data_IF_912417561783
#
_entry.id   IF_912417561783
#
_cell.length_a   1.000
_cell.length_b   1.000
_cell.length_c   1.000
_cell.angle_alpha   90.00
_cell.angle_beta   90.00
_cell.angle_gamma   90.00
#
_symmetry.space_group_name_H-M   'P 1'
#
loop_
_entity.id
_entity.type
_entity.pdbx_description
1 polymer ?
#
# COMPACT_ATOMS: atom_id res chain seq x y z
N UNK A 1 -5.80 -4.26 -3.78
CA UNK A 1 -6.41 -4.95 -4.45
C UNK A 1 -7.58 -6.07 -4.61
N UNK A 2 -7.26 -7.10 -3.50
CA UNK A 2 -9.12 -8.00 -3.07
C UNK A 2 -10.12 -7.18 -2.64
N UNK A 3 -9.68 -5.76 -1.99
CA UNK A 3 -11.04 -4.91 -1.79
C UNK A 3 -11.49 -4.60 -3.25
N UNK A 4 -10.58 -4.65 -4.24
CA UNK A 4 -11.41 -3.62 -5.28
C UNK A 4 -11.43 -5.09 -6.43
N UNK A 5 -11.12 -5.83 -6.88
CA UNK A 5 -11.05 -7.09 -7.67
C UNK A 5 -11.78 -8.74 -6.91
N UNK A 6 -12.09 -8.20 -6.11
CA UNK A 6 -12.40 -9.61 -5.08
C UNK A 6 -12.10 -10.40 -4.33
N UNK A 7 -12.05 -11.68 -4.10
CA UNK A 7 -11.39 -12.32 -3.02
C UNK A 7 -11.02 -13.68 -4.24
N UNK A 8 -11.25 -13.71 -5.31
CA UNK A 8 -10.91 -14.63 -5.92
C UNK A 8 -8.99 -14.41 -6.61
N UNK A 9 -8.09 -15.53 -6.11
CA UNK A 9 -6.84 -15.47 -6.06
C UNK A 9 -6.67 -15.08 -7.66
N UNK A 10 -6.84 -16.07 -8.64
CA UNK A 10 -6.32 -15.19 -10.42
C UNK A 10 -6.48 -14.19 -10.64
N UNK A 11 -7.83 -13.24 -10.02
CA UNK A 11 -7.98 -11.79 -10.34
C UNK A 11 -7.02 -11.31 -9.27
N UNK A 12 -6.65 -11.62 -8.05
CA UNK A 12 -6.19 -10.42 -6.99
C UNK A 12 -4.44 -10.66 -7.45
N UNK A 13 -4.18 -11.62 -8.10
CA UNK A 13 -2.73 -11.67 -7.76
C UNK A 13 -2.29 -10.81 -9.25
N UNK A 14 -2.67 -10.91 -10.00
CA UNK A 14 -2.33 -9.57 -11.42
C UNK A 14 -2.43 -8.20 -10.92
N UNK A 15 -3.94 -7.93 -10.22
CA UNK A 15 -3.98 -6.55 -9.62
C UNK A 15 -3.06 -6.37 -8.57
N UNK A 16 -3.08 -7.32 -7.86
CA UNK A 16 -1.66 -6.83 -6.50
C UNK A 16 -0.48 -6.57 -7.10
N UNK A 17 -0.17 -7.42 -8.18
CA UNK A 17 1.30 -7.14 -9.00
C UNK A 17 1.24 -5.41 -9.72
N UNK A 18 0.31 -5.58 -10.35
CA UNK A 18 0.66 -3.90 -11.03
C UNK A 18 0.29 -2.94 -9.44
N UNK A 19 -0.78 -3.10 -8.63
CA UNK A 19 -0.96 -2.20 -7.78
C UNK A 19 0.34 -1.76 -6.42
N UNK A 20 1.04 -3.43 -6.23
CA UNK A 20 2.25 -3.05 -5.60
C UNK A 20 3.21 -2.49 -6.33
N UNK A 21 3.67 -2.60 -7.71
CA UNK A 21 4.79 -1.71 -8.87
C UNK A 21 4.73 -0.32 -8.94
N UNK A 22 3.10 0.24 -8.76
CA UNK A 22 2.96 1.03 -9.22
C UNK A 22 2.54 1.77 -7.81
N UNK A 23 2.25 1.40 -6.43
CA UNK A 23 2.49 2.02 -5.32
C UNK A 23 4.18 2.43 -5.32
N UNK A 24 4.75 1.07 -5.28
CA UNK A 24 6.41 1.06 -4.58
C UNK A 24 7.23 1.93 -5.60
N UNK A 25 6.64 2.28 -6.73
CA UNK A 25 7.53 3.24 -7.55
C UNK A 25 7.27 4.71 -7.24
N UNK A 26 5.63 5.27 -6.91
CA UNK A 26 5.34 6.00 -6.23
C UNK A 26 6.25 6.64 -4.92
N UNK A 27 6.14 5.54 -3.94
CA UNK A 27 6.50 5.99 -2.97
C UNK A 27 8.20 6.02 -2.94
N UNK A 28 9.22 5.32 -4.14
CA UNK A 28 10.42 5.69 -4.10
C UNK A 28 10.61 6.88 -4.45
N UNK A 29 10.03 7.64 -5.50
CA UNK A 29 10.01 8.77 -6.39
C UNK A 29 9.85 9.76 -5.34
N UNK A 30 8.43 9.84 -4.37
CA UNK A 30 8.73 10.72 -3.30
C UNK A 30 9.79 10.67 -2.00
N UNK A 31 10.44 9.13 -1.86
CA UNK A 31 11.32 9.51 -0.93
C UNK A 31 12.29 10.38 -1.29
N UNK A 32 13.01 9.87 -2.80
CA UNK A 32 13.85 10.36 -3.45
C UNK A 32 13.73 12.17 -3.82
N UNK A 33 12.23 12.73 -3.70
CA UNK A 33 12.03 13.92 -4.08
C UNK A 33 12.41 14.78 -2.86
N UNK A 34 11.36 14.41 -1.39
CA UNK A 34 10.96 14.85 0.12
C UNK A 34 12.31 15.51 0.30
N UNK A 35 13.64 14.62 -0.01
CA UNK A 35 15.17 14.64 1.03
C UNK A 35 16.06 14.67 0.31
N UNK A 36 16.72 15.17 0.63
CA UNK A 36 18.54 15.72 0.19
C UNK A 36 19.13 14.05 0.53
N UNK A 37 19.18 13.78 1.93
CA UNK A 37 19.30 13.11 2.49
C UNK A 37 18.23 11.65 1.99
N UNK A 38 19.18 10.56 1.72
CA UNK A 38 18.00 8.70 1.53
C UNK A 38 17.61 8.91 2.97
N UNK A 39 16.41 9.08 2.44
CA UNK A 39 14.91 8.63 3.30
C UNK A 39 14.83 7.15 3.17
N UNK A 40 14.84 6.30 3.71
CA UNK A 40 14.77 4.84 4.23
C UNK A 40 13.08 4.64 3.36
N UNK A 41 13.48 4.72 2.20
CA UNK A 41 12.15 3.52 1.92
C UNK A 41 10.84 2.98 2.56
N UNK A 42 11.57 2.12 3.50
CA UNK A 42 10.98 1.13 4.54
C UNK A 42 10.23 1.94 5.59
N UNK A 43 10.90 2.78 5.53
CA UNK A 43 10.06 3.95 6.74
C UNK A 43 8.71 4.50 6.20
N UNK A 44 8.84 4.97 4.91
CA UNK A 44 8.14 6.02 4.25
C UNK A 44 6.42 4.53 3.89
N UNK A 45 7.07 3.81 3.43
CA UNK A 45 5.77 2.54 3.10
C UNK A 45 5.19 1.68 4.48
N UNK A 46 6.12 1.71 5.13
CA UNK A 46 5.98 1.11 6.62
C UNK A 46 4.64 2.44 7.21
N UNK A 47 5.09 3.78 7.29
CA UNK A 47 4.22 4.53 7.87
C UNK A 47 3.07 4.55 6.79
N UNK A 48 2.94 4.58 5.24
CA UNK A 48 1.61 4.56 4.57
C UNK A 48 1.26 3.24 4.91
N UNK A 49 1.88 2.41 5.18
CA UNK A 49 0.67 1.20 5.62
C UNK A 49 0.31 1.04 6.44
N UNK A 50 0.85 1.45 7.81
CA UNK A 50 0.20 1.48 9.21
C UNK A 50 -0.88 2.28 9.27
N UNK A 51 -1.12 3.64 8.70
CA UNK A 51 -2.03 4.32 8.45
C UNK A 51 -3.44 4.00 8.07
N UNK A 52 -3.08 2.62 6.84
CA UNK A 52 -3.86 1.72 5.86
C UNK A 52 -4.27 1.04 6.57
N UNK A 53 -3.67 -0.32 6.86
CA UNK A 53 -3.94 -1.10 8.30
C UNK A 53 -5.01 -0.47 8.93
N UNK A 54 -4.76 0.39 9.88
CA UNK A 54 -5.32 1.08 10.72
C UNK A 54 -7.25 1.45 10.42
N UNK A 55 -7.32 2.21 8.75
CA UNK A 55 -8.15 2.19 8.37
C UNK A 55 -9.04 1.17 7.89
N UNK A 56 -8.27 0.46 7.87
CA UNK A 56 -9.10 -0.94 6.98
C UNK A 56 -9.81 -2.10 8.42
N UNK A 57 -8.62 -1.71 9.65
CA UNK A 57 -9.26 -2.68 10.87
C UNK A 57 -10.87 -1.00 11.26
N UNK A 58 -10.57 -0.08 11.45
CA UNK A 58 -12.14 0.39 11.68
C UNK A 58 -13.24 0.20 10.67
N UNK A 59 -12.79 0.10 9.50
CA UNK A 59 -14.01 -0.30 8.53
C UNK A 59 -14.33 -1.79 8.78
N UNK A 60 -13.07 -2.50 9.44
CA UNK A 60 -14.33 -3.83 9.60
C UNK A 60 -14.85 -3.99 10.86
N UNK A 61 -14.65 -2.81 11.66
CA UNK A 61 -14.97 -2.96 12.90
C UNK A 61 -16.59 -2.47 13.31
N UNK A 62 -17.66 -2.61 11.65
CA UNK A 62 -18.90 -1.89 11.48
C UNK A 62 -19.90 -3.58 11.67
N UNK A 63 -18.77 -4.83 11.15
CA UNK A 63 -19.80 -5.98 11.62
C UNK A 63 -19.46 -6.67 13.10
N UNK A 64 -19.35 -6.64 13.48
CA UNK A 64 -19.14 -6.41 15.50
C UNK A 64 -20.57 -6.40 16.45
#
# INVERSE_FOLDING_TARGET
ARMLVGANNARSLPASIFMGAIFLLFVDTLARTISVSEVPLGVLTGFIGTIFFVWVLWRNKKVA
#
